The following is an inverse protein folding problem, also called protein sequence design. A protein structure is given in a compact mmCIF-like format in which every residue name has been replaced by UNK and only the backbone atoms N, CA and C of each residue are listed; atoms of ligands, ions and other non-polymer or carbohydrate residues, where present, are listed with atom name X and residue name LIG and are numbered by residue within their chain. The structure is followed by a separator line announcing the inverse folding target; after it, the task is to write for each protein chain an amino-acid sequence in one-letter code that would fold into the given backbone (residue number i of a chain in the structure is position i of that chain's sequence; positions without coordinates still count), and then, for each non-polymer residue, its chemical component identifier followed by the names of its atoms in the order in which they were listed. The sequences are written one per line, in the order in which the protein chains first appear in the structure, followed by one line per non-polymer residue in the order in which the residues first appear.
data_IF_796497815094
#
_entry.id   IF_796497815094
#
_cell.length_a   1.000
_cell.length_b   1.000
_cell.length_c   1.000
_cell.angle_alpha   90.00
_cell.angle_beta   90.00
_cell.angle_gamma   90.00
#
_symmetry.space_group_name_H-M   'P 1'
#
loop_
_entity.id
_entity.type
_entity.pdbx_description
1 polymer ?
#
# COMPACT_ATOMS: atom_id res chain seq x y z
N UNK A 1 13.04 6.64 2.77
CA UNK A 1 12.57 5.42 1.91
C UNK A 1 12.29 5.03 3.51
N UNK A 2 10.86 4.35 3.33
CA UNK A 2 9.69 3.39 4.43
C UNK A 2 9.86 4.30 5.45
N UNK A 3 10.13 5.62 5.74
CA UNK A 3 10.10 6.48 7.52
C UNK A 3 8.39 6.36 7.88
N UNK A 4 7.33 5.70 7.51
CA UNK A 4 5.98 5.23 7.96
C UNK A 4 6.53 3.99 8.97
N UNK A 5 6.91 3.35 8.36
CA UNK A 5 8.29 1.89 9.25
C UNK A 5 9.18 2.43 10.20
N UNK A 6 9.64 3.55 10.05
CA UNK A 6 10.65 4.09 10.98
C UNK A 6 11.99 4.61 10.44
N UNK A 7 12.04 4.13 8.99
CA UNK A 7 13.05 4.51 8.15
C UNK A 7 14.17 3.10 7.89
N UNK A 8 14.78 3.67 7.53
CA UNK A 8 15.90 3.03 7.04
C UNK A 8 17.56 3.26 7.13
N UNK A 9 17.62 3.72 8.07
CA UNK A 9 18.60 4.26 8.65
C UNK A 9 18.57 4.86 10.29
N UNK A 10 19.49 4.42 11.39
CA UNK A 10 19.10 4.74 12.60
C UNK A 10 19.38 6.64 13.07
N UNK A 11 19.57 6.78 11.84
CA UNK A 11 19.49 8.29 12.48
C UNK A 11 18.23 9.40 11.41
N UNK A 12 16.97 8.41 11.08
CA UNK A 12 16.28 8.33 10.44
C UNK A 12 14.85 9.14 11.39
N UNK A 13 14.27 10.42 11.50
CA UNK A 13 13.54 10.78 12.01
C UNK A 13 11.95 11.44 11.08
N UNK A 14 11.18 11.02 11.24
CA UNK A 14 9.73 11.80 10.82
C UNK A 14 9.98 13.05 10.01
N UNK A 15 9.94 13.49 8.91
CA UNK A 15 9.49 14.90 8.99
C UNK A 15 8.32 15.33 8.13
N UNK A 16 7.93 16.62 8.00
CA UNK A 16 6.72 17.04 7.61
C UNK A 16 7.15 17.96 6.11
N UNK A 17 6.04 18.42 5.32
CA UNK A 17 6.36 19.57 4.24
C UNK A 17 6.63 20.98 4.51
N UNK A 18 6.68 21.68 5.63
CA UNK A 18 6.79 22.63 6.24
C UNK A 18 8.80 22.57 6.52
N UNK A 19 9.02 21.26 7.17
CA UNK A 19 10.54 21.34 7.67
C UNK A 19 10.80 19.95 6.90
N UNK A 20 11.57 19.85 5.29
CA UNK A 20 11.17 18.33 4.67
C UNK A 20 12.82 18.08 5.29
N UNK A 21 14.12 18.53 5.26
CA UNK A 21 14.72 18.15 6.01
C UNK A 21 15.50 18.64 7.02
N UNK A 22 17.02 17.68 7.69
CA UNK A 22 17.90 18.18 8.57
C UNK A 22 18.83 17.73 8.19
N UNK A 23 20.08 17.98 9.17
CA UNK A 23 21.19 17.34 8.57
C UNK A 23 21.86 16.70 9.93
N UNK A 24 22.76 15.19 9.57
CA UNK A 24 23.45 14.81 11.12
C UNK A 24 25.08 14.31 9.91
N UNK A 25 25.78 14.45 10.69
CA UNK A 25 27.02 14.49 10.15
C UNK A 25 27.08 14.64 8.73
N UNK A 26 26.78 16.18 8.34
CA UNK A 26 27.03 16.46 7.32
C UNK A 26 26.34 15.83 6.51
N UNK A 27 25.45 15.02 6.50
CA UNK A 27 24.49 13.97 5.61
C UNK A 27 23.26 15.16 5.63
N UNK A 28 22.48 15.21 4.59
CA UNK A 28 21.23 15.88 4.55
C UNK A 28 20.22 14.78 4.25
N UNK A 29 19.58 14.60 5.10
CA UNK A 29 18.17 13.62 5.65
C UNK A 29 16.80 14.53 4.67
N UNK A 30 16.17 13.69 3.92
CA UNK A 30 14.41 13.67 4.17
C UNK A 30 13.89 12.63 4.20
N UNK A 31 12.85 13.04 4.98
CA UNK A 31 12.23 11.91 5.65
C UNK A 31 10.84 12.23 6.08
N UNK A 32 10.03 12.71 4.86
CA UNK A 32 8.66 13.40 4.56
C UNK A 32 7.55 11.86 3.95
N UNK A 33 7.19 11.54 5.43
CA UNK A 33 6.45 10.03 4.89
C UNK A 33 5.34 10.21 3.64
N UNK A 34 4.90 11.47 2.95
CA UNK A 34 4.24 11.44 2.17
C UNK A 34 4.98 12.32 1.16
N UNK A 35 5.98 11.58 0.92
CA UNK A 35 6.90 11.83 -0.57
C UNK A 35 6.13 12.38 -1.78
N UNK A 36 5.15 11.48 -2.34
CA UNK A 36 4.52 12.32 -3.79
C UNK A 36 3.71 13.09 -3.07
N UNK A 37 3.02 14.05 -2.18
CA UNK A 37 2.59 14.90 -1.93
C UNK A 37 3.01 16.25 -2.17
N UNK A 38 4.91 16.23 -2.08
CA UNK A 38 5.46 16.86 -2.93
C UNK A 38 5.35 17.41 -4.24
N UNK A 39 5.09 16.42 -4.80
CA UNK A 39 5.01 16.29 -6.53
C UNK A 39 3.62 15.78 -7.02
N UNK A 40 2.42 16.18 -6.77
CA UNK A 40 1.52 15.69 -6.55
C UNK A 40 0.91 15.13 -7.77
N UNK A 41 0.83 16.08 -8.88
CA UNK A 41 0.42 15.90 -10.36
C UNK A 41 1.64 14.89 -10.89
N UNK A 42 2.70 14.93 -10.49
CA UNK A 42 3.43 13.39 -11.12
C UNK A 42 2.98 12.58 -10.78
N UNK A 43 2.70 12.58 -9.06
CA UNK A 43 2.06 10.81 -8.39
C UNK A 43 1.07 11.05 -8.81
N UNK A 44 0.50 11.52 -9.02
CA UNK A 44 -1.26 11.56 -9.44
C UNK A 44 -1.40 10.64 -10.41
N UNK A 45 -0.28 10.97 -12.07
CA UNK A 45 -0.37 10.30 -13.17
C UNK A 45 0.15 8.97 -13.04
N UNK A 46 1.52 8.96 -12.52
CA UNK A 46 2.19 7.47 -11.84
C UNK A 46 1.54 6.55 -11.14
N UNK A 47 0.63 7.20 -10.63
CA UNK A 47 -0.78 6.64 -9.70
C UNK A 47 -1.63 5.47 -10.55
N UNK A 48 -2.28 6.49 -11.18
CA UNK A 48 -3.47 6.08 -12.55
C UNK A 48 -2.99 5.28 -13.34
N UNK A 49 -1.67 5.62 -14.07
CA UNK A 49 -1.44 4.64 -15.10
C UNK A 49 -1.08 3.17 -14.53
N UNK A 50 -0.42 3.22 -13.22
CA UNK A 50 -0.66 1.89 -12.33
C UNK A 50 -1.61 1.31 -12.32
N UNK A 51 -2.07 1.40 -11.37
CA UNK A 51 -3.66 1.11 -11.12
C UNK A 51 -4.67 1.02 -11.97
N UNK A 52 -4.66 1.73 -13.43
CA UNK A 52 -5.76 1.85 -13.94
C UNK A 52 -5.84 -0.05 -14.92
N UNK A 53 -4.93 -0.59 -15.01
CA UNK A 53 -4.61 -2.21 -15.47
C UNK A 53 -5.85 -2.55 -14.64
N UNK A 54 -5.38 -2.72 -13.57
CA UNK A 54 -6.18 -3.20 -12.83
C UNK A 54 -7.53 -3.01 -11.89
N UNK A 55 -8.11 -1.67 -12.53
CA UNK A 55 -9.81 -1.23 -12.21
C UNK A 55 -10.14 -1.83 -13.58
N UNK A 56 -9.48 -1.78 -14.68
CA UNK A 56 -10.30 -2.08 -15.89
C UNK A 56 -10.12 -3.91 -15.68
N UNK A 57 -9.75 -4.66 -15.13
CA UNK A 57 -9.68 -6.08 -15.47
C UNK A 57 -10.94 -6.31 -13.94
N UNK A 58 -11.27 -5.65 -13.16
CA UNK A 58 -12.37 -5.70 -11.85
C UNK A 58 -13.25 -5.63 -12.74
N UNK A 59 -13.16 -3.96 -13.50
CA UNK A 59 -14.64 -4.08 -14.16
C UNK A 59 -15.23 -4.76 -15.44
N UNK A 60 -14.40 -4.78 -16.15
CA UNK A 60 -14.59 -6.22 -17.16
C UNK A 60 -14.45 -7.28 -17.00
N UNK A 61 -13.99 -8.07 -15.82
CA UNK A 61 -14.18 -9.68 -15.84
C UNK A 61 -14.80 -9.62 -14.57
N UNK A 62 -15.03 -9.08 -13.37
CA UNK A 62 -15.68 -8.90 -12.42
C UNK A 62 -14.50 -9.52 -11.56
N UNK A 63 -14.93 -9.88 -10.21
CA UNK A 63 -13.59 -9.91 -8.80
C UNK A 63 -13.24 -11.47 -9.01
N UNK A 64 -14.86 -12.19 -9.14
CA UNK A 64 -13.93 -13.67 -9.26
C UNK A 64 -12.85 -14.35 -9.65
N UNK A 65 -13.23 -13.69 -11.39
CA UNK A 65 -11.91 -13.92 -12.14
C UNK A 65 -10.76 -13.15 -11.78
N UNK A 66 -10.64 -12.16 -11.88
CA UNK A 66 -9.59 -11.70 -11.30
C UNK A 66 -8.65 -12.26 -10.33
N UNK A 67 -10.02 -12.76 -9.19
CA UNK A 67 -8.90 -13.40 -8.22
C UNK A 67 -8.14 -14.98 -8.71
N UNK A 68 -8.23 -15.46 -9.66
CA UNK A 68 -7.41 -16.57 -10.06
C UNK A 68 -6.20 -15.77 -10.41
N UNK A 69 -5.77 -14.68 -10.82
CA UNK A 69 -4.32 -14.95 -10.80
C UNK A 69 -3.95 -14.43 -9.29
N UNK A 70 -3.04 -15.34 -9.14
CA UNK A 70 -2.04 -15.21 -7.51
C UNK A 70 -1.77 -13.72 -7.18
N UNK A 71 -1.24 -13.05 -7.99
CA UNK A 71 -0.62 -11.54 -7.94
C UNK A 71 -1.84 -10.85 -7.80
N UNK A 72 -3.03 -10.39 -8.45
CA UNK A 72 -4.27 -10.31 -7.51
C UNK A 72 -4.69 -10.00 -6.75
N UNK A 73 -4.96 -11.65 -6.81
CA UNK A 73 -5.61 -12.70 -5.21
C UNK A 73 -4.89 -12.12 -4.08
N UNK A 74 -3.29 -11.63 -4.00
CA UNK A 74 -2.27 -11.05 -3.20
C UNK A 74 -2.86 -9.82 -2.08
N UNK A 75 -3.25 -9.47 -2.82
CA UNK A 75 -3.46 -7.46 -3.02
C UNK A 75 -4.99 -7.76 -2.41
N UNK A 76 -5.89 -8.73 -1.87
CA UNK A 76 -7.19 -9.00 -1.31
C UNK A 76 -7.15 -9.05 0.21
N UNK A 77 -7.64 -7.86 0.53
CA UNK A 77 -7.64 -7.61 2.11
C UNK A 77 -8.99 -7.98 2.33
N UNK A 78 -10.34 -7.54 1.86
CA UNK A 78 -11.96 -7.64 2.22
C UNK A 78 -12.11 -8.26 1.44
N UNK A 79 -13.53 -9.05 1.69
CA UNK A 79 -13.95 -10.02 0.08
C UNK A 79 -15.64 -10.60 1.07
N UNK A 80 -16.62 -10.22 0.49
CA UNK A 80 -18.21 -10.21 1.10
C UNK A 80 -18.02 -10.67 2.55
N UNK A 81 -17.43 -9.56 3.04
CA UNK A 81 -17.39 -8.60 4.56
C UNK A 81 -16.55 -9.79 5.59
N UNK A 82 -15.48 -10.27 4.67
CA UNK A 82 -14.56 -11.23 5.74
C UNK A 82 -13.29 -10.60 5.25
N UNK A 83 -12.25 -10.67 5.88
CA UNK A 83 -10.86 -10.44 6.18
C UNK A 83 -9.89 -10.98 5.36
N UNK A 84 -9.23 -10.71 4.53
CA UNK A 84 -8.67 -12.07 3.81
C UNK A 84 -6.92 -11.65 3.64
N UNK A 85 -6.73 -10.72 4.56
CA UNK A 85 -5.06 -10.49 4.70
C UNK A 85 -4.94 -10.37 5.81
N UNK A 86 -4.20 -11.46 6.47
CA UNK A 86 -3.82 -11.52 7.72
C UNK A 86 -3.16 -10.88 8.49
N UNK A 87 -2.37 -9.63 8.60
CA UNK A 87 -1.68 -8.50 9.19
C UNK A 87 -3.21 -7.69 9.23
N UNK A 88 -4.05 -7.65 8.73
CA UNK A 88 -4.97 -6.71 8.76
C UNK A 88 -5.90 -7.50 9.83
N UNK A 89 -6.27 -8.83 9.56
CA UNK A 89 -6.99 -9.32 11.02
C UNK A 89 -6.16 -9.08 12.60
N UNK A 90 -5.39 -9.51 11.85
CA UNK A 90 -4.18 -9.05 13.54
C UNK A 90 -4.55 -7.90 14.04
N UNK A 91 -4.13 -6.57 12.73
CA UNK A 91 -4.44 -5.16 13.37
C UNK A 91 -5.51 -4.86 14.25
N UNK A 92 -6.93 -5.68 13.64
CA UNK A 92 -7.96 -4.93 13.94
C UNK A 92 -8.68 -6.07 15.29
N UNK A 93 -7.77 -7.23 15.30
CA UNK A 93 -8.50 -8.09 16.14
C UNK A 93 -9.94 -8.81 15.25
N UNK A 94 -9.38 -9.01 14.39
CA UNK A 94 -10.97 -9.71 13.75
C UNK A 94 -10.03 -11.56 12.98
N UNK A 95 -11.24 -11.79 12.66
CA UNK A 95 -10.91 -13.54 11.98
C UNK A 95 -10.35 -13.28 10.79
N UNK A 96 -9.43 -14.43 10.62
CA UNK A 96 -8.69 -13.92 9.66
C UNK A 96 -9.50 -15.17 8.38
N UNK A 97 -9.76 -15.30 7.18
CA UNK A 97 -10.08 -16.20 6.31
C UNK A 97 -9.16 -16.14 5.30
N UNK A 98 -8.78 -17.19 4.54
CA UNK A 98 -7.42 -17.38 3.27
C UNK A 98 -8.67 -17.05 2.18
N UNK A 99 -8.16 -16.16 1.19
CA UNK A 99 -8.87 -15.71 0.07
C UNK A 99 -9.35 -17.27 -0.95
N UNK A 100 -8.59 -18.22 -0.80
CA UNK A 100 -8.77 -19.82 -1.40
C UNK A 100 -10.12 -20.01 -1.33
N UNK A 101 -10.84 -19.68 -0.04
CA UNK A 101 -11.66 -20.62 0.95
C UNK A 101 -12.93 -19.88 0.46
N UNK A 102 -12.71 -18.60 0.02
CA UNK A 102 -13.97 -17.93 -0.30
C UNK A 102 -14.30 -17.86 -2.13
N UNK A 103 -12.96 -18.71 -2.79
CA UNK A 103 -13.67 -19.03 -4.11
C UNK A 103 -13.52 -20.40 -4.57
N UNK A 104 -13.57 -20.97 -3.06
CA UNK A 104 -14.03 -22.63 -3.36
C UNK A 104 -15.86 -22.40 -2.94
N UNK A 105 -16.12 -21.64 -2.80
CA UNK A 105 -17.88 -21.51 -1.81
C UNK A 105 -18.62 -21.20 -2.89
#
# INVERSE_FOLDING_TARGET
IAIDQGGCFETSKATTHDKPVYTIDNVVHYCVANMPGAVPLTSALALNHSVLPYALNLADEGWERALTDPNFRNGLNVCQGKITHQGVAESLNMDYNSAQSLMAA
#
